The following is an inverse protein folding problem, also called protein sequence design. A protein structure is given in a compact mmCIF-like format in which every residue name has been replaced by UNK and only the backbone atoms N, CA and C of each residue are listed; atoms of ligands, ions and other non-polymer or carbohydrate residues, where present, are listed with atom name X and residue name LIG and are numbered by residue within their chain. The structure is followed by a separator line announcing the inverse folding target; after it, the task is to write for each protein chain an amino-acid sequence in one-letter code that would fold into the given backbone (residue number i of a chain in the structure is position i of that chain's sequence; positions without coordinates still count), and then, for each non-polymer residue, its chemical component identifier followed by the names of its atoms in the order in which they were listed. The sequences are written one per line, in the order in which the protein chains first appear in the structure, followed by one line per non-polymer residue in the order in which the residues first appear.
data_IF_622117703442
#
_entry.id   IF_622117703442
#
_cell.length_a   1.000
_cell.length_b   1.000
_cell.length_c   1.000
_cell.angle_alpha   90.00
_cell.angle_beta   90.00
_cell.angle_gamma   90.00
#
_symmetry.space_group_name_H-M   'P 1'
#
loop_
_entity.id
_entity.type
_entity.pdbx_description
1 polymer ?
#
# COMPACT_ATOMS: atom_id res chain seq x y z
N UNK A 1 3.83 -4.94 32.25
CA UNK A 1 4.56 -3.36 32.55
C UNK A 1 3.46 -2.48 32.66
N UNK A 2 3.07 -2.25 31.59
CA UNK A 2 1.31 -0.62 31.56
C UNK A 2 0.88 -1.10 32.20
N UNK A 3 -0.10 -2.68 32.16
CA UNK A 3 -1.33 -2.54 32.61
C UNK A 3 -1.22 -2.88 34.62
N UNK A 4 0.55 -2.79 34.99
CA UNK A 4 1.01 -2.64 36.63
C UNK A 4 0.66 -1.30 37.26
N UNK A 5 0.66 -0.48 35.97
CA UNK A 5 1.03 1.23 36.42
C UNK A 5 -0.15 1.56 37.24
N UNK A 6 -0.45 2.52 37.72
CA UNK A 6 -1.94 3.27 38.30
C UNK A 6 -2.49 4.04 36.90
N UNK A 7 -3.64 4.06 37.33
CA UNK A 7 -4.52 4.64 36.39
C UNK A 7 -4.37 5.91 35.89
N UNK A 8 -3.92 6.38 37.06
CA UNK A 8 -3.56 8.01 36.02
C UNK A 8 -1.98 7.88 35.43
N UNK A 9 -1.34 7.19 35.82
CA UNK A 9 -0.01 7.35 35.27
C UNK A 9 -0.11 6.89 33.75
N UNK A 10 -0.92 5.66 33.59
CA UNK A 10 -1.70 5.01 32.04
C UNK A 10 -2.42 5.92 31.22
N UNK A 11 -2.99 7.21 31.57
CA UNK A 11 -3.51 8.21 31.09
C UNK A 11 -2.78 8.98 30.46
N UNK A 12 -1.97 9.65 31.23
CA UNK A 12 -0.89 10.39 31.26
C UNK A 12 0.18 9.56 30.17
N UNK A 13 0.75 8.70 29.80
CA UNK A 13 1.50 8.46 28.93
C UNK A 13 0.51 7.86 27.10
N UNK A 14 -0.50 7.70 27.88
CA UNK A 14 -1.07 7.65 26.55
C UNK A 14 -1.93 8.88 26.00
N UNK A 15 -2.04 9.87 26.97
CA UNK A 15 -2.36 11.17 26.50
C UNK A 15 -0.91 11.72 25.36
N UNK A 16 0.40 11.57 26.15
CA UNK A 16 1.62 11.65 25.42
C UNK A 16 1.95 11.20 24.31
N UNK A 17 1.66 9.68 24.61
CA UNK A 17 2.01 8.89 23.28
C UNK A 17 1.33 9.23 21.83
N UNK A 18 -0.29 9.77 22.46
CA UNK A 18 -1.34 10.18 21.21
C UNK A 18 -0.76 11.66 20.29
N UNK A 19 -0.35 12.16 21.59
CA UNK A 19 -0.06 13.85 21.21
C UNK A 19 1.58 13.55 20.05
N UNK A 20 2.54 12.40 20.81
CA UNK A 20 3.61 12.56 19.82
C UNK A 20 3.71 12.03 18.68
N UNK A 21 2.41 10.97 18.42
CA UNK A 21 2.25 10.48 17.32
C UNK A 21 1.54 11.28 16.68
N UNK A 22 0.39 12.12 16.70
CA UNK A 22 -0.06 13.41 15.95
C UNK A 22 0.62 14.20 15.31
N UNK A 23 1.86 14.68 16.33
CA UNK A 23 3.17 15.82 16.43
C UNK A 23 3.40 14.88 14.86
N UNK A 24 4.14 13.68 14.67
CA UNK A 24 4.83 13.03 14.19
C UNK A 24 4.25 12.86 12.87
N UNK A 25 2.82 12.69 12.66
CA UNK A 25 2.20 12.26 11.45
C UNK A 25 2.04 13.43 10.56
N UNK A 26 1.66 14.99 11.66
CA UNK A 26 1.42 16.35 11.24
C UNK A 26 2.62 16.77 10.43
N UNK A 27 4.08 16.54 11.03
CA UNK A 27 5.12 16.26 10.29
C UNK A 27 5.76 15.90 9.26
N UNK A 28 5.52 14.29 9.09
CA UNK A 28 5.36 13.53 7.93
C UNK A 28 4.44 14.07 7.09
N UNK A 29 3.44 14.59 7.19
CA UNK A 29 2.88 15.82 6.03
C UNK A 29 3.61 16.38 5.46
N UNK A 30 3.75 17.84 6.34
CA UNK A 30 4.26 19.06 6.30
C UNK A 30 6.09 18.81 5.43
N UNK A 31 6.48 17.66 6.00
CA UNK A 31 7.80 17.43 5.43
C UNK A 31 8.31 16.04 4.50
N UNK A 32 7.19 16.41 3.61
CA UNK A 32 7.20 15.10 2.83
C UNK A 32 8.44 14.22 2.28
N UNK A 33 9.79 14.77 2.53
CA UNK A 33 11.20 14.79 1.60
C UNK A 33 11.59 14.02 3.07
N UNK A 34 11.62 14.45 4.23
CA UNK A 34 12.37 13.62 5.86
C UNK A 34 11.93 12.81 5.92
N UNK A 35 10.21 12.11 5.29
CA UNK A 35 9.46 10.93 6.11
C UNK A 35 10.49 9.94 7.11
N UNK A 36 11.27 9.63 6.60
CA UNK A 36 12.13 8.58 7.11
C UNK A 36 13.06 8.61 8.30
N UNK A 37 13.28 9.87 8.19
CA UNK A 37 14.89 10.67 9.59
C UNK A 37 13.36 11.09 10.42
N UNK A 38 12.18 11.61 10.17
CA UNK A 38 10.74 12.17 11.18
C UNK A 38 10.38 10.92 11.81
N UNK A 39 9.98 9.61 11.05
CA UNK A 39 10.31 8.81 11.76
C UNK A 39 10.80 7.82 12.40
N UNK A 40 12.23 7.77 12.48
CA UNK A 40 13.30 7.29 13.16
C UNK A 40 13.71 8.32 14.36
N UNK A 41 13.46 9.81 14.04
CA UNK A 41 13.60 10.49 15.22
C UNK A 41 12.27 10.05 16.12
N UNK A 42 11.22 9.98 15.77
CA UNK A 42 9.93 9.56 17.00
C UNK A 42 9.78 8.75 17.38
N UNK A 43 10.46 7.58 16.63
CA UNK A 43 10.90 6.51 17.48
C UNK A 43 11.57 6.43 18.45
N UNK A 44 12.77 7.16 18.33
CA UNK A 44 13.80 7.43 19.40
C UNK A 44 13.13 7.69 20.76
N UNK A 45 12.70 8.83 20.25
CA UNK A 45 11.75 9.67 21.85
C UNK A 45 11.03 8.85 22.11
N UNK A 46 10.04 7.82 21.44
CA UNK A 46 9.04 7.08 21.96
C UNK A 46 9.92 5.94 22.92
N UNK A 47 11.28 5.60 22.82
CA UNK A 47 11.89 4.92 23.38
C UNK A 47 12.36 5.63 24.86
N UNK A 48 13.11 7.28 24.34
CA UNK A 48 14.06 7.73 25.59
C UNK A 48 12.79 8.29 26.35
N UNK A 49 11.78 8.56 25.55
CA UNK A 49 10.29 9.07 26.88
C UNK A 49 9.90 7.70 27.97
N UNK A 50 10.73 6.54 27.87
CA UNK A 50 9.66 5.21 28.61
C UNK A 50 8.58 4.65 28.06
N UNK A 51 8.06 5.28 26.93
CA UNK A 51 6.73 4.69 26.78
C UNK A 51 6.92 3.56 26.26
N UNK A 52 8.21 2.78 25.47
CA UNK A 52 8.68 1.79 24.79
C UNK A 52 9.51 1.05 25.53
N UNK A 53 9.65 0.36 26.07
CA UNK A 53 10.81 -0.26 27.38
C UNK A 53 11.75 -0.87 26.34
N UNK A 54 12.58 -0.78 27.16
CA UNK A 54 13.87 -1.75 25.81
C UNK A 54 14.08 -2.98 25.63
N UNK A 55 13.20 -3.65 26.32
CA UNK A 55 13.81 -5.09 26.49
C UNK A 55 12.16 -5.36 25.33
N UNK A 56 11.11 -4.88 25.25
CA UNK A 56 9.99 -4.75 24.17
C UNK A 56 10.47 -4.32 22.55
N UNK A 57 11.57 -3.79 22.37
CA UNK A 57 12.18 -2.48 21.05
C UNK A 57 11.50 -4.00 20.26
N UNK A 58 12.39 -5.32 20.34
CA UNK A 58 12.40 -6.31 19.38
C UNK A 58 11.11 -7.02 18.85
N UNK A 59 10.39 -7.19 20.31
CA UNK A 59 9.15 -7.42 20.27
C UNK A 59 8.01 -6.49 19.91
N UNK A 60 8.23 -5.31 19.20
CA UNK A 60 7.25 -4.21 18.93
C UNK A 60 7.27 -4.45 17.16
N UNK A 61 8.53 -4.60 16.84
CA UNK A 61 9.14 -4.69 15.27
C UNK A 61 8.35 -5.85 14.79
N UNK A 62 7.54 -5.98 13.98
CA UNK A 62 7.20 -7.45 12.90
C UNK A 62 8.02 -7.56 12.00
N UNK A 63 8.60 -8.17 12.47
CA UNK A 63 9.86 -8.85 11.39
C UNK A 63 9.14 -9.61 9.91
N UNK A 64 7.70 -10.37 10.71
CA UNK A 64 6.97 -10.79 9.40
C UNK A 64 6.19 -9.72 8.26
N UNK A 65 5.90 -8.57 8.78
CA UNK A 65 5.36 -7.56 7.86
C UNK A 65 6.61 -7.21 7.06
N UNK A 66 7.73 -7.23 8.02
CA UNK A 66 8.94 -6.28 6.93
C UNK A 66 9.67 -7.29 6.28
N UNK A 67 9.71 -8.51 6.14
CA UNK A 67 10.02 -9.47 5.37
C UNK A 67 9.07 -9.91 4.02
N UNK A 68 7.41 -9.93 4.25
CA UNK A 68 7.27 -9.97 3.55
C UNK A 68 6.84 -8.29 2.24
N UNK A 69 6.87 -7.17 2.92
CA UNK A 69 6.67 -6.07 1.98
C UNK A 69 8.50 -6.17 1.70
N UNK A 70 9.46 -6.67 2.03
CA UNK A 70 10.84 -6.83 1.36
C UNK A 70 10.76 -7.66 -0.02
N UNK A 71 9.92 -8.82 0.61
CA UNK A 71 10.34 -9.94 -0.52
C UNK A 71 9.18 -9.94 -1.61
N UNK A 72 7.87 -9.13 -1.49
CA UNK A 72 7.28 -8.85 -2.57
C UNK A 72 7.63 -7.42 -2.96
N UNK A 73 8.41 -6.57 -2.67
CA UNK A 73 9.17 -5.28 -3.68
C UNK A 73 10.45 -5.91 -4.46
N UNK A 74 10.86 -7.23 -3.86
CA UNK A 74 11.88 -7.76 -4.98
C UNK A 74 10.97 -8.56 -5.88
N UNK A 75 10.25 -9.35 -5.65
CA UNK A 75 9.36 -9.68 -6.42
C UNK A 75 9.26 -8.86 -7.97
N UNK A 76 8.26 -7.87 -7.36
CA UNK A 76 7.54 -6.86 -7.93
C UNK A 76 9.01 -6.37 -9.05
N UNK A 77 10.29 -6.15 -8.37
CA UNK A 77 11.10 -5.27 -9.09
C UNK A 77 12.01 -6.57 -10.37
N UNK A 78 11.49 -7.77 -10.18
CA UNK A 78 11.80 -9.12 -11.06
C UNK A 78 10.65 -8.36 -12.24
N UNK A 79 9.69 -8.29 -11.64
CA UNK A 79 8.12 -8.39 -12.49
C UNK A 79 8.06 -6.92 -13.39
N UNK A 80 9.17 -6.00 -12.85
CA UNK A 80 9.00 -4.84 -13.52
C UNK A 80 10.22 -5.10 -14.93
N UNK A 81 11.32 -6.19 -14.48
CA UNK A 81 12.44 -5.97 -15.32
C UNK A 81 12.08 -6.67 -16.38
N UNK A 82 10.95 -7.53 -16.14
CA UNK A 82 10.81 -8.53 -17.22
C UNK A 82 10.17 -8.20 -18.35
N UNK A 83 9.73 -7.09 -18.22
CA UNK A 83 8.32 -5.97 -19.23
C UNK A 83 7.72 -6.79 -19.82
N UNK A 84 7.02 -7.37 -18.69
CA UNK A 84 5.63 -8.34 -19.20
C UNK A 84 4.57 -7.47 -19.01
N UNK A 85 4.02 -6.29 -17.63
CA UNK A 85 2.79 -5.71 -17.69
C UNK A 85 2.95 -4.62 -19.00
N UNK A 86 4.34 -4.25 -19.86
CA UNK A 86 3.98 -3.68 -21.09
C UNK A 86 3.73 -4.57 -21.74
N UNK A 87 3.96 -5.35 -22.55
CA UNK A 87 3.69 -6.43 -22.99
C UNK A 87 1.97 -6.83 -23.25
N UNK A 88 2.07 -7.55 -22.10
CA UNK A 88 0.17 -7.57 -21.53
C UNK A 88 -0.62 -6.24 -22.27
N UNK A 89 -0.48 -4.68 -21.53
CA UNK A 89 -0.75 -3.92 -21.69
C UNK A 89 -0.62 -3.63 -23.26
N UNK A 90 0.20 -3.64 -24.16
CA UNK A 90 0.16 -3.80 -25.80
C UNK A 90 -0.66 -4.72 -26.41
N UNK A 91 -1.03 -5.79 -25.90
CA UNK A 91 -1.09 -7.03 -26.38
C UNK A 91 -3.42 -6.02 -26.27
N UNK A 92 -3.53 -5.61 -25.12
CA UNK A 92 -4.97 -5.30 -24.55
C UNK A 92 -5.01 -4.17 -25.87
N UNK A 93 -4.00 -3.22 -25.78
CA UNK A 93 -4.36 -1.99 -26.92
C UNK A 93 -4.50 -1.93 -28.32
N UNK A 94 -4.01 -3.17 -28.50
CA UNK A 94 -3.94 -3.85 -30.17
C UNK A 94 -5.69 -3.81 -30.49
N UNK A 95 -6.78 -4.06 -29.57
CA UNK A 95 -7.75 -4.67 -29.45
C UNK A 95 -8.74 -3.62 -29.50
N UNK A 96 -8.37 -2.80 -28.94
CA UNK A 96 -9.48 -1.24 -28.27
C UNK A 96 -9.54 -0.58 -29.30
N UNK A 97 -11.16 -0.16 -29.65
CA UNK A 97 -11.00 0.71 -31.04
C UNK A 97 -11.16 2.32 -30.74
N UNK A 98 -11.25 2.85 -29.51
CA UNK A 98 -11.51 4.45 -28.83
C UNK A 98 -10.48 4.34 -27.93
N UNK A 99 -10.17 5.87 -27.25
CA UNK A 99 -9.69 6.33 -26.35
C UNK A 99 -10.62 5.59 -24.80
N UNK A 100 -11.63 5.96 -24.86
CA UNK A 100 -12.72 5.99 -23.32
C UNK A 100 -12.64 4.14 -23.02
N UNK A 101 -12.71 2.98 -24.36
CA UNK A 101 -12.37 1.72 -23.90
C UNK A 101 -10.65 1.74 -23.86
N UNK A 102 -10.18 1.52 -24.09
CA UNK A 102 -8.70 1.73 -23.67
C UNK A 102 -7.80 2.43 -22.42
N UNK A 103 -8.77 3.58 -21.86
CA UNK A 103 -8.65 4.46 -20.59
C UNK A 103 -9.37 3.03 -19.31
N UNK A 104 -10.67 2.60 -19.44
CA UNK A 104 -11.20 1.80 -18.99
C UNK A 104 -10.59 0.55 -19.02
N UNK A 105 -10.08 0.05 -20.36
CA UNK A 105 -9.01 -1.39 -20.33
C UNK A 105 -7.76 -1.24 -19.19
N UNK A 106 -7.09 -0.31 -20.27
CA UNK A 106 -5.50 0.14 -18.77
C UNK A 106 -6.25 -0.11 -17.15
N UNK A 107 -7.28 0.99 -16.51
CA UNK A 107 -7.62 1.07 -15.66
C UNK A 107 -8.23 -0.22 -14.50
N UNK A 108 -8.56 -1.15 -15.59
CA UNK A 108 -9.04 -2.49 -14.94
C UNK A 108 -7.89 -3.36 -15.04
N UNK A 109 -7.12 -3.42 -16.05
CA UNK A 109 -5.71 -3.89 -15.93
C UNK A 109 -4.42 -3.69 -14.88
N UNK A 110 -4.68 -1.92 -14.83
CA UNK A 110 -3.98 -1.87 -13.47
C UNK A 110 -4.47 -2.37 -11.97
N UNK A 111 -5.78 -2.62 -12.35
CA UNK A 111 -6.12 -2.66 -10.91
C UNK A 111 -5.69 -4.29 -10.80
N UNK A 112 -6.08 -5.23 -11.65
CA UNK A 112 -5.78 -6.79 -11.77
C UNK A 112 -4.34 -7.13 -11.20
N UNK A 113 -4.25 -6.53 -11.66
CA UNK A 113 -2.12 -6.31 -11.53
C UNK A 113 -2.14 -5.92 -9.67
N UNK A 114 -2.40 -4.65 -9.65
CA UNK A 114 -2.28 -4.37 -8.26
C UNK A 114 -2.74 -5.35 -7.28
N UNK A 115 -4.04 -6.06 -7.64
CA UNK A 115 -4.11 -6.52 -6.62
C UNK A 115 -3.08 -7.79 -6.43
N UNK A 116 -2.19 -7.84 -6.82
CA UNK A 116 -0.60 -9.00 -6.60
C UNK A 116 0.36 -8.18 -6.63
N UNK A 117 0.74 -6.93 -7.11
CA UNK A 117 1.45 -6.20 -7.11
C UNK A 117 1.35 -4.62 -6.89
N UNK A 118 2.45 -3.88 -5.77
CA UNK A 118 2.89 -2.78 -5.22
C UNK A 118 1.59 -1.59 -6.39
N UNK A 119 0.67 -1.00 -5.36
CA UNK A 119 -0.24 -0.36 -6.24
C UNK A 119 0.62 0.96 -6.82
N UNK A 120 2.22 1.68 -6.38
CA UNK A 120 2.57 2.66 -7.01
C UNK A 120 3.74 1.96 -7.79
N UNK A 121 4.25 0.67 -7.78
CA UNK A 121 4.64 -0.18 -9.12
C UNK A 121 3.69 -0.34 -10.06
N UNK A 122 2.89 -0.37 -9.65
CA UNK A 122 1.75 -1.27 -10.95
C UNK A 122 1.23 0.91 -11.56
N UNK A 123 1.33 1.74 -11.26
CA UNK A 123 0.63 2.95 -11.77
C UNK A 123 2.34 3.26 -12.42
N UNK A 124 3.29 3.70 -12.02
CA UNK A 124 4.85 3.36 -12.70
C UNK A 124 5.21 2.99 -14.07
N UNK A 125 3.75 1.66 -14.20
CA UNK A 125 4.01 0.61 -15.33
C UNK A 125 3.47 0.87 -16.35
N UNK A 126 2.07 1.19 -16.12
CA UNK A 126 0.56 1.47 -16.66
C UNK A 126 0.39 2.78 -17.10
N UNK A 127 1.17 4.18 -16.27
CA UNK A 127 0.80 5.49 -16.50
C UNK A 127 1.48 5.79 -18.03
N UNK A 128 2.44 5.20 -18.30
CA UNK A 128 3.68 5.66 -19.41
C UNK A 128 2.66 5.20 -20.93
N UNK A 129 2.04 4.03 -20.64
CA UNK A 129 1.36 3.59 -21.72
C UNK A 129 0.46 4.21 -22.01
N UNK A 130 -0.70 4.74 -20.77
CA UNK A 130 -1.65 5.76 -21.44
C UNK A 130 -1.67 7.10 -21.81
N UNK A 131 -0.10 7.69 -21.26
CA UNK A 131 0.70 8.73 -21.58
C UNK A 131 0.94 8.60 -23.26
N UNK A 132 1.18 7.79 -23.51
CA UNK A 132 1.65 7.05 -25.02
C UNK A 132 0.33 7.50 -25.84
N UNK A 133 -0.53 6.69 -25.83
CA UNK A 133 -1.79 6.65 -26.16
C UNK A 133 -2.53 8.12 -26.79
N UNK A 134 -2.89 8.59 -25.18
CA UNK A 134 -2.97 9.65 -25.01
C UNK A 134 -2.52 10.58 -26.12
N UNK A 135 -1.22 11.09 -26.15
CA UNK A 135 -0.13 11.96 -27.46
C UNK A 135 -0.26 11.60 -28.31
N UNK A 136 -0.30 10.18 -28.90
CA UNK A 136 -0.89 9.90 -30.15
C UNK A 136 -2.02 10.14 -30.68
N UNK A 137 -3.19 9.96 -29.78
CA UNK A 137 -4.54 10.42 -29.77
C UNK A 137 -4.57 12.24 -29.89
N UNK A 138 -4.02 12.71 -29.58
CA UNK A 138 -4.01 14.16 -29.00
C UNK A 138 -5.26 14.66 -28.17
N UNK A 139 -5.25 13.65 -27.25
CA UNK A 139 -6.20 13.71 -25.82
C UNK A 139 -5.27 13.82 -24.65
N UNK A 140 -6.49 14.49 -23.51
CA UNK A 140 -5.79 14.62 -22.34
C UNK A 140 -5.32 13.37 -21.55
N UNK A 141 -4.31 12.99 -20.99
CA UNK A 141 -3.88 12.24 -20.38
C UNK A 141 -4.20 12.19 -18.72
N UNK A 142 -5.14 13.23 -18.76
CA UNK A 142 -5.08 13.22 -17.44
C UNK A 142 -6.36 12.42 -16.38
N UNK A 143 -7.44 12.09 -17.11
CA UNK A 143 -8.48 11.44 -16.99
C UNK A 143 -8.11 9.54 -16.62
N UNK A 144 -7.49 9.32 -17.37
CA UNK A 144 -6.96 8.15 -17.61
C UNK A 144 -5.76 7.35 -16.65
N UNK A 145 -4.70 8.70 -16.47
CA UNK A 145 -3.90 8.34 -15.25
C UNK A 145 -4.49 8.35 -13.55
N UNK A 146 -5.58 9.40 -13.74
CA UNK A 146 -6.27 9.10 -12.40
C UNK A 146 -6.99 8.06 -12.37
N UNK A 147 -7.73 7.63 -13.16
CA UNK A 147 -8.41 6.29 -13.06
C UNK A 147 -7.51 4.71 -12.93
N UNK A 148 -6.47 4.73 -13.64
CA UNK A 148 -5.71 3.65 -13.21
C UNK A 148 -4.80 3.82 -11.96
N UNK A 149 -4.74 5.06 -11.32
CA UNK A 149 -4.34 5.41 -9.88
C UNK A 149 -5.31 5.42 -9.51
N UNK A 150 -6.44 5.18 -9.01
CA UNK A 150 -7.86 4.74 -8.70
C UNK A 150 -7.88 3.42 -8.37
N UNK A 151 -8.16 2.98 -9.93
CA UNK A 151 -8.36 1.54 -9.73
C UNK A 151 -7.13 0.81 -9.21
N UNK A 152 -5.87 1.13 -8.82
CA UNK A 152 -4.65 0.14 -8.51
C UNK A 152 -4.66 0.15 -7.11
N UNK A 153 -4.88 1.57 -6.86
CA UNK A 153 -4.77 1.80 -5.10
C UNK A 153 -5.81 0.71 -4.45
N UNK A 154 -7.18 1.26 -5.33
CA UNK A 154 -8.61 0.26 -4.60
C UNK A 154 -8.37 -1.26 -4.50
N UNK A 155 -7.70 -1.75 -5.64
CA UNK A 155 -8.23 -3.16 -5.90
C UNK A 155 -6.60 -3.75 -5.63
N UNK A 156 -5.67 -3.43 -5.44
CA UNK A 156 -4.06 -3.18 -4.32
C UNK A 156 -4.89 -3.76 -3.05
N UNK A 157 -5.88 -3.17 -2.41
CA UNK A 157 -6.75 -4.08 -0.96
C UNK A 157 -6.81 -5.34 -0.93
N UNK A 158 -7.04 -5.83 -2.05
CA UNK A 158 -8.07 -6.73 -2.61
C UNK A 158 -7.57 -8.23 -2.28
N UNK A 159 -5.99 -7.98 -2.05
CA UNK A 159 -5.18 -9.42 -1.54
C UNK A 159 -4.10 -8.67 -0.82
N UNK A 160 -4.24 -9.81 0.50
CA UNK A 160 -2.40 -9.61 1.15
C UNK A 160 -1.70 -9.45 0.63
N UNK A 161 -1.20 -9.05 -0.61
CA UNK A 161 0.35 -9.01 -0.83
C UNK A 161 -0.40 -7.59 -1.99
N UNK A 162 -1.07 -6.61 -2.07
CA UNK A 162 -1.08 -5.91 -3.20
C UNK A 162 -1.52 -4.51 -2.69
N UNK A 163 -1.21 -4.53 -1.06
CA UNK A 163 -0.34 -3.60 -0.43
C UNK A 163 -0.13 -3.72 1.06
N UNK A 164 0.95 -2.57 1.49
CA UNK A 164 1.06 -2.53 2.27
C UNK A 164 0.39 -2.81 3.95
N UNK A 165 -1.00 -1.87 3.52
CA UNK A 165 -1.72 -1.74 4.61
C UNK A 165 -2.45 -3.32 4.63
N UNK A 166 -2.39 -4.09 3.58
CA UNK A 166 -3.55 -5.23 3.45
C UNK A 166 -2.35 -6.52 4.07
N UNK A 167 -1.08 -6.00 3.93
CA UNK A 167 -0.16 -7.20 5.07
C UNK A 167 -0.07 -6.81 5.90
N UNK A 168 -0.04 -5.63 6.87
CA UNK A 168 -0.84 -4.63 8.22
C UNK A 168 -1.59 -5.64 8.54
N UNK A 169 -2.76 -6.02 7.89
CA UNK A 169 -3.59 -6.26 8.30
C UNK A 169 -3.79 -7.59 8.66
N UNK A 170 -3.60 -8.51 7.69
CA UNK A 170 -3.13 -9.76 7.88
C UNK A 170 -2.25 -10.34 8.75
N UNK A 171 -0.97 -9.79 8.82
CA UNK A 171 -0.08 -9.92 10.11
C UNK A 171 -1.25 -9.28 11.19
N UNK A 172 -1.95 -8.44 11.70
CA UNK A 172 -2.33 -7.98 13.12
C UNK A 172 -3.36 -9.15 13.56
N UNK A 173 -4.46 -9.13 12.23
CA UNK A 173 -6.05 -10.12 12.43
C UNK A 173 -5.44 -12.09 12.00
N UNK A 174 -4.18 -11.89 11.92
CA UNK A 174 -3.50 -13.38 11.73
C UNK A 174 -4.27 -14.14 10.18
N UNK A 175 -4.11 -13.28 9.60
CA UNK A 175 -5.25 -13.79 8.00
C UNK A 175 -4.44 -14.61 7.43
N UNK A 176 -4.35 -15.59 6.47
CA UNK A 176 -3.99 -16.17 5.40
C UNK A 176 -4.25 -15.53 4.08
N UNK A 177 -3.68 -15.67 3.48
CA UNK A 177 -3.94 -15.48 1.59
C UNK A 177 -5.42 -15.85 0.89
N UNK A 178 -5.80 -16.52 1.07
CA UNK A 178 -7.12 -16.76 1.30
C UNK A 178 -8.29 -17.15 2.10
N UNK A 179 -7.83 -16.37 3.08
CA UNK A 179 -8.86 -15.44 4.37
C UNK A 179 -9.13 -13.95 3.41
N UNK A 180 -8.79 -13.57 2.53
CA UNK A 180 -9.31 -12.08 1.82
C UNK A 180 -10.34 -12.50 1.00
N UNK A 181 -9.92 -14.03 -0.11
CA UNK A 181 -11.27 -14.49 -0.41
C UNK A 181 -12.14 -15.25 0.03
N UNK A 182 -11.99 -15.64 1.27
CA UNK A 182 -13.33 -16.34 1.80
C UNK A 182 -12.89 -15.91 3.23
N UNK A 183 -13.52 -15.55 4.53
CA UNK A 183 -13.36 -14.95 5.52
C UNK A 183 -14.70 -15.72 5.96
N UNK A 184 -14.39 -16.81 7.32
CA UNK A 184 -15.38 -17.46 7.98
C UNK A 184 -16.68 -18.12 7.09
N UNK A 185 -16.39 -18.58 6.19
CA UNK A 185 -17.33 -18.69 5.19
C UNK A 185 -18.02 -17.51 4.34
N UNK A 186 -17.74 -16.52 4.65
CA UNK A 186 -18.05 -15.51 3.76
C UNK A 186 -17.52 -15.06 2.63
N UNK A 187 -17.96 -14.23 2.07
CA UNK A 187 -17.21 -13.43 1.13
C UNK A 187 -16.22 -12.55 1.42
N UNK A 188 -15.07 -12.68 1.10
CA UNK A 188 -13.81 -11.75 1.82
C UNK A 188 -13.82 -10.03 0.78
N UNK A 189 -12.74 -9.31 1.61
CA UNK A 189 -12.64 -8.66 0.89
C UNK A 189 -12.20 -8.00 -0.67
N UNK A 190 -11.84 -9.39 -1.02
CA UNK A 190 -11.77 -9.50 -2.40
C UNK A 190 -12.79 -9.14 -3.32
N UNK A 191 -14.09 -9.59 -3.33
CA UNK A 191 -14.96 -9.83 -3.90
C UNK A 191 -15.81 -8.22 -3.44
N UNK A 192 -15.43 -7.51 -2.22
CA UNK A 192 -15.82 -6.42 -1.91
C UNK A 192 -15.72 -5.18 -2.55
N UNK A 193 -13.64 -5.29 -3.26
CA UNK A 193 -12.97 -4.12 -4.01
C UNK A 193 -13.28 -4.67 -5.34
N UNK A 194 -13.57 -5.58 -5.76
CA UNK A 194 -13.34 -6.27 -7.20
C UNK A 194 -15.11 -6.13 -8.03
N UNK A 195 -15.99 -5.99 -7.16
CA UNK A 195 -17.17 -5.83 -7.82
C UNK A 195 -18.02 -4.28 -7.24
#
# INVERSE_FOLDING_TARGET
MFYALPADERDIIMIDAIVLFAITYILMLTFSKFRPLIALISAIIFIFSGMLPLDQILSAIDFNVLLMIAGTMGLVQLFIESKMPALLADLIMEKVPNVQIAAVSLALFAGVISAFVDNVATVLMVAPIAMEICRKLKTNPVPSIIAIAVSSNLQGAATLVGDTTAIMLGSYANMSFLDFFVYQGRPGIFFAVEL
#
